data_IF_177265442200
#
_entry.id   IF_177265442200
#
_cell.length_a   1.000
_cell.length_b   1.000
_cell.length_c   1.000
_cell.angle_alpha   90.00
_cell.angle_beta   90.00
_cell.angle_gamma   90.00
#
_symmetry.space_group_name_H-M   'P 1'
#
loop_
_entity.id
_entity.type
_entity.pdbx_description
1 polymer ?
#
# COMPACT_ATOMS: atom_id res chain seq x y z
N UNK A 1 -12.94 -16.04 3.44
CA UNK A 1 -11.83 -15.87 1.94
C UNK A 1 -12.89 -16.28 1.17
N UNK A 2 -12.75 -14.91 0.13
CA UNK A 2 -13.25 -15.45 -1.48
C UNK A 2 -13.05 -16.79 -1.62
N UNK A 3 -14.05 -18.15 -1.98
CA UNK A 3 -13.84 -19.11 -2.28
C UNK A 3 -13.56 -19.02 -3.98
N UNK A 4 -12.53 -19.79 -4.52
CA UNK A 4 -12.26 -20.19 -5.88
C UNK A 4 -13.60 -20.29 -6.30
N UNK A 5 -14.83 -20.73 -5.79
CA UNK A 5 -16.09 -21.15 -5.97
C UNK A 5 -16.99 -20.13 -6.01
N UNK A 6 -17.07 -18.69 -5.30
CA UNK A 6 -17.65 -17.68 -5.49
C UNK A 6 -16.90 -16.79 -6.40
N UNK A 7 -15.79 -16.81 -7.03
CA UNK A 7 -15.40 -16.20 -8.38
C UNK A 7 -15.54 -16.79 -9.18
N UNK A 8 -15.78 -18.05 -9.10
CA UNK A 8 -16.51 -18.69 -10.68
C UNK A 8 -17.93 -18.60 -10.42
N UNK A 9 -18.80 -18.81 -9.73
CA UNK A 9 -20.30 -18.59 -9.21
C UNK A 9 -20.42 -17.08 -9.96
N UNK A 10 -19.59 -16.10 -9.54
CA UNK A 10 -19.78 -14.65 -10.03
C UNK A 10 -19.45 -14.53 -10.99
N UNK A 11 -18.58 -15.32 -12.02
CA UNK A 11 -18.34 -14.89 -13.68
C UNK A 11 -19.01 -15.45 -14.10
N UNK A 12 -19.87 -16.78 -13.88
CA UNK A 12 -21.02 -17.47 -14.49
C UNK A 12 -22.50 -16.59 -14.25
N UNK A 13 -22.42 -16.11 -13.06
CA UNK A 13 -23.49 -15.00 -13.12
C UNK A 13 -23.47 -13.83 -13.73
N UNK A 14 -22.53 -13.26 -14.01
CA UNK A 14 -22.35 -12.12 -14.82
C UNK A 14 -22.26 -12.48 -16.10
N UNK A 15 -21.62 -13.87 -16.85
CA UNK A 15 -21.93 -14.49 -17.90
C UNK A 15 -23.49 -14.57 -18.41
N UNK A 16 -24.26 -15.08 -17.51
CA UNK A 16 -25.41 -15.50 -17.73
C UNK A 16 -26.57 -13.83 -17.62
N UNK A 17 -26.27 -12.90 -17.09
CA UNK A 17 -26.42 -11.54 -16.53
C UNK A 17 -25.94 -11.23 -18.24
N UNK A 18 -24.95 -11.32 -18.47
CA UNK A 18 -24.55 -10.64 -20.37
C UNK A 18 -25.43 -11.07 -21.07
N UNK A 19 -25.30 -12.54 -21.33
CA UNK A 19 -26.16 -13.30 -22.38
C UNK A 19 -27.71 -13.01 -22.58
N UNK A 20 -28.69 -13.01 -20.82
CA UNK A 20 -29.64 -12.20 -20.83
C UNK A 20 -30.29 -10.87 -21.48
N UNK A 21 -29.05 -10.48 -21.24
CA UNK A 21 -29.26 -8.29 -21.62
C UNK A 21 -28.91 -8.49 -22.88
N UNK A 22 -27.98 -9.39 -23.68
CA UNK A 22 -27.57 -9.69 -24.84
C UNK A 22 -29.08 -10.02 -25.98
N UNK A 23 -29.74 -10.97 -25.74
CA UNK A 23 -30.96 -11.57 -26.40
C UNK A 23 -31.80 -11.15 -26.05
N UNK A 24 -32.34 -10.10 -24.99
CA UNK A 24 -33.43 -8.86 -24.69
C UNK A 24 -33.18 -7.69 -25.86
N UNK A 25 -31.95 -7.22 -25.96
CA UNK A 25 -31.80 -6.03 -27.31
C UNK A 25 -31.53 -6.84 -28.01
N UNK A 26 -31.43 -8.10 -28.78
CA UNK A 26 -31.51 -8.37 -30.10
C UNK A 26 -32.64 -9.00 -30.43
N UNK A 27 -33.91 -8.83 -29.28
CA UNK A 27 -34.99 -9.42 -29.47
C UNK A 27 -35.22 -7.78 -30.16
N UNK A 28 -34.93 -6.91 -29.24
CA UNK A 28 -35.57 -5.36 -29.45
C UNK A 28 -34.83 -5.22 -30.77
N UNK A 29 -34.29 -5.12 -30.84
CA UNK A 29 -33.48 -4.72 -32.25
C UNK A 29 -34.24 -5.39 -33.63
N UNK A 30 -34.68 -6.82 -33.54
CA UNK A 30 -35.41 -7.73 -34.95
C UNK A 30 -36.53 -6.95 -34.88
N UNK A 31 -37.81 -6.80 -33.28
CA UNK A 31 -38.98 -6.62 -33.60
C UNK A 31 -38.89 -4.90 -34.20
N UNK A 32 -37.86 -4.36 -34.35
CA UNK A 32 -37.65 -2.60 -35.37
C UNK A 32 -37.56 -2.80 -36.16
N UNK A 33 -37.52 -3.87 -37.33
CA UNK A 33 -36.33 -4.01 -38.26
C UNK A 33 -37.82 -4.42 -39.16
N UNK A 34 -39.21 -4.87 -39.22
CA UNK A 34 -39.91 -5.23 -40.26
C UNK A 34 -41.15 -3.62 -40.78
N UNK A 35 -39.97 -3.02 -41.94
CA UNK A 35 -40.87 -2.06 -43.06
C UNK A 35 -41.33 -0.67 -42.46
N UNK A 36 -41.20 -0.12 -40.94
CA UNK A 36 -41.68 0.62 -40.75
C UNK A 36 -40.58 1.98 -40.52
N UNK A 37 -41.04 3.54 -41.06
CA UNK A 37 -40.73 4.77 -40.10
C UNK A 37 -40.57 4.63 -38.98
N UNK A 38 -39.10 4.29 -38.51
CA UNK A 38 -38.19 4.36 -37.19
C UNK A 38 -38.44 5.65 -37.01
N UNK A 39 -38.25 6.29 -36.17
CA UNK A 39 -38.73 7.42 -35.16
C UNK A 39 -36.88 7.27 -34.42
N UNK A 40 -36.51 8.47 -35.20
CA UNK A 40 -34.90 8.57 -34.75
C UNK A 40 -34.98 8.77 -33.05
N UNK A 41 -36.06 9.04 -32.49
CA UNK A 41 -36.08 9.13 -31.12
C UNK A 41 -36.11 7.69 -30.48
N UNK A 42 -36.88 6.73 -30.96
CA UNK A 42 -36.98 5.60 -29.92
C UNK A 42 -35.39 4.49 -30.61
N UNK A 43 -35.00 4.99 -31.41
CA UNK A 43 -33.43 4.76 -32.17
C UNK A 43 -32.43 5.27 -30.95
N UNK A 44 -32.43 6.08 -30.40
CA UNK A 44 -31.80 6.98 -29.27
C UNK A 44 -31.89 6.80 -28.06
N UNK A 45 -33.02 6.00 -27.71
CA UNK A 45 -33.95 5.51 -26.50
C UNK A 45 -33.30 4.16 -26.51
N UNK A 46 -33.46 3.19 -27.59
CA UNK A 46 -32.64 2.01 -27.66
C UNK A 46 -31.47 2.10 -27.54
N UNK A 47 -30.52 3.05 -28.18
CA UNK A 47 -28.88 3.13 -27.77
C UNK A 47 -28.74 3.66 -26.31
N UNK A 48 -29.22 4.65 -25.80
CA UNK A 48 -28.86 5.21 -24.31
C UNK A 48 -29.58 3.28 -23.58
N UNK A 49 -30.05 2.87 -23.97
CA UNK A 49 -30.35 1.72 -22.75
C UNK A 49 -29.57 0.50 -23.00
N UNK A 50 -29.02 0.41 -24.38
CA UNK A 50 -27.65 0.05 -24.89
C UNK A 50 -26.17 -0.05 -24.00
N UNK A 51 -26.46 1.91 -23.94
CA UNK A 51 -24.86 2.01 -23.37
C UNK A 51 -25.06 1.97 -22.16
N UNK A 52 -26.17 2.16 -21.10
CA UNK A 52 -26.06 2.05 -19.86
C UNK A 52 -26.22 0.31 -19.15
N UNK A 53 -26.37 -0.70 -20.25
CA UNK A 53 -26.18 -2.14 -20.15
C UNK A 53 -24.70 -2.20 -20.24
N UNK A 54 -23.92 -1.84 -21.44
CA UNK A 54 -22.72 -1.97 -21.08
C UNK A 54 -21.73 -1.62 -20.49
N UNK A 55 -21.76 -0.21 -20.26
CA UNK A 55 -21.34 0.22 -18.92
C UNK A 55 -21.66 -0.73 -17.36
N UNK A 56 -22.77 -0.80 -17.50
CA UNK A 56 -23.05 -1.79 -15.94
C UNK A 56 -22.30 -3.09 -15.79
N UNK A 57 -22.07 -3.85 -17.39
CA UNK A 57 -21.33 -4.82 -17.33
C UNK A 57 -19.83 -4.34 -17.53
N UNK A 58 -19.03 -3.64 -17.84
CA UNK A 58 -17.95 -2.93 -17.68
C UNK A 58 -17.25 -2.75 -16.07
N UNK A 59 -18.67 -1.94 -15.63
CA UNK A 59 -18.56 -1.43 -14.41
C UNK A 59 -18.43 -3.50 -13.48
N UNK A 60 -18.98 -3.84 -13.19
CA UNK A 60 -18.96 -5.36 -12.85
C UNK A 60 -17.69 -6.31 -13.01
N UNK A 61 -17.16 -6.02 -14.40
CA UNK A 61 -16.09 -6.66 -14.54
C UNK A 61 -14.95 -6.04 -14.00
N UNK A 62 -15.04 -4.62 -13.84
CA UNK A 62 -13.76 -4.08 -13.37
C UNK A 62 -13.69 -4.01 -11.57
N UNK A 63 -15.13 -4.42 -11.17
CA UNK A 63 -14.95 -4.49 -9.56
C UNK A 63 -14.50 -6.69 -9.29
N UNK A 64 -14.67 -7.45 -10.42
CA UNK A 64 -14.35 -8.46 -10.45
C UNK A 64 -12.66 -8.61 -10.14
N UNK A 65 -12.24 -7.77 -11.11
CA UNK A 65 -10.52 -8.05 -11.12
C UNK A 65 -10.32 -7.05 -10.31
N UNK A 66 -10.68 -6.06 -9.29
CA UNK A 66 -10.41 -4.92 -8.61
C UNK A 66 -10.25 -6.25 -7.01
N UNK A 67 -11.52 -6.63 -7.07
CA UNK A 67 -11.64 -8.14 -5.90
C UNK A 67 -10.62 -9.43 -5.81
N UNK A 68 -10.20 -9.65 -7.26
CA UNK A 68 -8.84 -10.77 -7.34
C UNK A 68 -8.21 -10.16 -7.32
N UNK A 69 -7.39 -9.42 -7.62
CA UNK A 69 -6.27 -8.69 -6.82
C UNK A 69 -5.83 -8.21 -5.63
N UNK A 70 -7.41 -7.96 -4.55
CA UNK A 70 -7.17 -8.03 -3.41
C UNK A 70 -6.65 -9.42 -3.07
N UNK A 71 -7.36 -10.45 -3.36
CA UNK A 71 -7.07 -11.00 -3.20
C UNK A 71 -5.50 -12.20 -2.94
N UNK A 72 -5.65 -11.67 -4.47
CA UNK A 72 -4.09 -11.89 -5.08
C UNK A 72 -2.75 -11.30 -3.54
N UNK A 73 -3.18 -10.31 -3.65
CA UNK A 73 -2.67 -9.54 -2.69
C UNK A 73 -2.27 -9.74 -1.26
N UNK A 74 -3.59 -10.17 -0.56
CA UNK A 74 -3.85 -10.90 0.40
C UNK A 74 -2.80 -12.02 0.92
N UNK A 75 -3.08 -13.09 -0.35
CA UNK A 75 -2.00 -14.03 -0.07
C UNK A 75 -0.96 -13.80 -0.23
N UNK A 76 -0.09 -12.89 -0.89
CA UNK A 76 1.24 -12.66 -1.03
C UNK A 76 1.68 -11.95 0.11
N UNK A 77 0.58 -10.92 1.19
CA UNK A 77 1.23 -10.36 2.11
C UNK A 77 1.25 -11.42 3.21
N UNK A 78 0.55 -12.29 2.86
CA UNK A 78 0.57 -13.57 4.04
C UNK A 78 1.88 -14.21 4.39
N UNK A 79 2.26 -14.62 3.13
CA UNK A 79 3.36 -15.08 2.53
C UNK A 79 4.70 -14.29 3.33
N UNK A 80 4.55 -12.88 3.16
CA UNK A 80 5.68 -12.01 3.76
C UNK A 80 5.52 -11.77 4.57
N UNK A 81 4.64 -12.12 5.70
CA UNK A 81 4.07 -11.28 6.95
C UNK A 81 5.40 -11.90 7.80
N UNK A 82 6.20 -12.98 7.52
CA UNK A 82 7.91 -13.21 8.41
C UNK A 82 8.72 -12.78 7.82
N UNK A 83 9.00 -11.90 7.26
CA UNK A 83 9.95 -11.28 6.15
C UNK A 83 10.09 -9.82 7.06
N UNK A 84 11.24 -9.49 6.62
CA UNK A 84 11.80 -8.13 7.29
C UNK A 84 12.54 -7.58 5.93
N UNK A 85 12.57 -6.30 5.72
CA UNK A 85 13.93 -5.47 5.05
C UNK A 85 14.72 -4.79 5.96
N UNK A 86 15.94 -5.21 5.97
CA UNK A 86 17.20 -4.16 6.60
C UNK A 86 17.94 -3.69 5.67
N UNK A 87 17.80 -2.12 5.82
CA UNK A 87 18.33 -1.31 4.86
C UNK A 87 19.44 -0.43 5.46
N UNK A 88 21.03 -0.62 4.83
CA UNK A 88 22.18 0.58 5.67
C UNK A 88 22.91 -0.71 6.13
N UNK A 89 22.64 -2.20 5.91
CA UNK A 89 23.69 -3.10 6.01
C UNK A 89 25.01 -3.17 5.52
N UNK A 90 26.20 -2.69 5.62
CA UNK A 90 27.67 -2.60 4.85
C UNK A 90 27.66 -3.88 3.75
N UNK A 91 28.21 -3.33 2.48
CA UNK A 91 27.93 -4.99 1.67
C UNK A 91 29.61 -5.23 1.64
N UNK A 92 29.96 -6.50 2.26
CA UNK A 92 30.91 -7.17 2.02
C UNK A 92 31.66 -8.37 0.90
N UNK A 93 32.85 -8.78 0.50
CA UNK A 93 32.79 -9.68 -0.09
C UNK A 93 32.53 -11.04 0.62
N UNK A 94 32.30 -12.08 0.12
CA UNK A 94 31.85 -12.66 1.15
C UNK A 94 30.79 -13.38 2.25
N UNK A 95 30.09 -12.16 2.52
CA UNK A 95 29.30 -12.05 3.73
C UNK A 95 28.21 -13.43 3.97
N UNK A 96 28.84 -13.48 5.37
CA UNK A 96 27.55 -14.03 6.06
C UNK A 96 26.64 -13.31 6.83
N UNK A 97 25.61 -13.08 5.84
CA UNK A 97 24.74 -12.07 5.83
C UNK A 97 23.52 -12.99 7.40
N UNK A 98 23.87 -13.66 7.67
CA UNK A 98 22.78 -14.23 9.01
C UNK A 98 23.44 -13.92 10.45
N UNK A 99 24.72 -14.54 10.18
CA UNK A 99 25.33 -13.38 11.43
C UNK A 99 25.51 -12.36 11.63
N UNK A 100 25.92 -11.32 10.61
CA UNK A 100 25.51 -10.20 10.24
C UNK A 100 24.27 -9.30 10.99
N UNK A 101 22.68 -10.04 10.54
CA UNK A 101 22.02 -9.86 10.50
C UNK A 101 21.82 -10.01 12.63
N UNK A 102 22.11 -11.17 12.94
CA UNK A 102 21.91 -12.14 14.37
C UNK A 102 22.51 -10.58 15.07
N UNK A 103 23.74 -10.36 15.02
CA UNK A 103 24.74 -9.44 15.58
C UNK A 103 24.25 -8.06 15.49
N UNK A 104 23.44 -7.52 14.43
CA UNK A 104 22.49 -6.39 14.38
C UNK A 104 21.25 -6.17 15.07
N UNK A 105 20.89 -7.36 15.55
CA UNK A 105 19.53 -7.80 16.62
C UNK A 105 19.78 -7.57 18.19
N UNK A 106 21.14 -8.63 18.31
CA UNK A 106 21.76 -8.18 19.75
C UNK A 106 22.23 -7.10 20.46
N UNK A 107 23.12 -6.35 19.32
CA UNK A 107 23.50 -4.85 19.40
C UNK A 107 23.29 -4.48 19.87
N UNK A 108 21.93 -3.68 18.80
CA UNK A 108 20.70 -2.52 18.70
C UNK A 108 20.23 -2.74 19.36
N UNK A 109 19.29 -3.83 18.96
CA UNK A 109 17.96 -3.83 19.20
C UNK A 109 17.87 -5.16 20.76
N UNK A 110 19.05 -5.47 21.24
CA UNK A 110 19.17 -5.79 22.56
C UNK A 110 18.08 -7.52 22.59
N UNK A 111 18.15 -8.10 21.32
CA UNK A 111 17.11 -9.34 21.36
C UNK A 111 18.03 -10.49 21.01
N UNK A 112 18.81 -10.63 21.72
CA UNK A 112 19.11 -12.28 22.19
C UNK A 112 19.00 -13.22 21.38
N UNK A 113 17.80 -13.41 20.59
CA UNK A 113 16.86 -14.50 20.89
C UNK A 113 17.19 -14.82 19.13
N UNK A 114 17.42 -13.67 18.73
CA UNK A 114 17.74 -14.05 17.15
C UNK A 114 19.20 -14.53 16.74
N UNK A 115 19.33 -15.84 16.90
CA UNK A 115 19.84 -16.66 16.42
C UNK A 115 20.18 -16.90 14.89
N UNK A 116 21.16 -17.32 14.02
CA UNK A 116 21.34 -17.93 12.99
C UNK A 116 20.73 -18.98 12.55
N UNK A 117 19.92 -20.19 13.44
CA UNK A 117 18.62 -20.69 13.08
C UNK A 117 17.61 -20.63 13.20
N UNK A 118 17.47 -19.61 13.79
CA UNK A 118 16.20 -18.69 13.54
C UNK A 118 15.66 -18.22 12.55
N UNK A 119 16.87 -18.20 11.29
CA UNK A 119 16.79 -17.15 10.07
C UNK A 119 16.65 -18.34 9.49
N UNK A 120 15.20 -17.95 8.67
CA UNK A 120 14.99 -19.29 7.34
C UNK A 120 16.07 -18.91 5.99
N UNK A 121 16.02 -17.94 5.71
CA UNK A 121 16.59 -17.23 4.56
C UNK A 121 17.26 -15.91 4.83
N UNK A 122 17.87 -15.39 4.27
CA UNK A 122 18.80 -14.09 4.13
C UNK A 122 19.26 -13.88 3.10
N UNK A 123 19.01 -12.73 2.38
CA UNK A 123 19.52 -12.14 1.23
C UNK A 123 19.77 -11.07 0.41
N UNK A 124 20.39 -10.61 -0.33
CA UNK A 124 20.64 -9.24 -0.59
C UNK A 124 19.48 -9.01 -1.80
N UNK A 125 18.66 -8.04 -1.56
CA UNK A 125 17.66 -7.49 -3.52
C UNK A 125 18.50 -6.63 -4.18
N UNK A 126 18.32 -7.19 -5.03
CA UNK A 126 18.60 -5.90 -6.64
C UNK A 126 19.74 -6.30 -7.00
N UNK A 127 20.55 -5.64 -8.17
CA UNK A 127 21.63 -4.87 -8.55
C UNK A 127 22.53 -4.67 -7.65
N UNK A 128 23.64 -5.18 -7.56
CA UNK A 128 24.72 -4.33 -6.36
C UNK A 128 24.91 -2.83 -7.45
N UNK A 129 25.24 -1.73 -6.83
CA UNK A 129 25.54 -0.38 -7.48
C UNK A 129 26.67 0.22 -6.29
N UNK A 130 27.48 0.69 -7.33
CA UNK A 130 28.36 1.82 -6.31
C UNK A 130 27.75 2.47 -5.69
N UNK A 131 28.52 3.02 -4.28
CA UNK A 131 27.80 3.59 -3.29
C UNK A 131 26.50 3.57 -2.35
N UNK A 132 25.89 2.55 -2.69
CA UNK A 132 24.97 2.38 -2.03
C UNK A 132 24.68 0.97 -1.74
N UNK A 133 24.23 0.63 -0.51
CA UNK A 133 23.87 -0.26 0.09
C UNK A 133 22.31 -1.51 -0.21
N UNK A 134 22.64 -2.54 -0.77
CA UNK A 134 21.09 -3.33 -1.32
C UNK A 134 20.24 -3.96 0.19
N UNK A 135 19.21 -3.43 0.15
CA UNK A 135 18.62 -4.41 1.32
C UNK A 135 18.65 -5.51 1.46
N UNK A 136 18.93 -6.01 2.56
CA UNK A 136 18.69 -7.09 3.18
C UNK A 136 17.59 -8.15 3.52
N UNK A 137 17.01 -8.92 2.45
CA UNK A 137 15.33 -9.34 3.18
C UNK A 137 15.72 -10.91 4.10
N UNK A 138 15.03 -10.77 5.33
CA UNK A 138 15.39 -11.31 6.41
C UNK A 138 13.54 -12.53 6.62
N UNK A 139 13.66 -13.76 6.50
CA UNK A 139 12.51 -14.41 6.84
C UNK A 139 12.76 -15.16 7.92
N UNK A 140 12.21 -14.77 9.23
CA UNK A 140 11.90 -15.25 10.19
C UNK A 140 11.40 -16.23 10.33
N UNK A 141 11.88 -17.90 11.10
CA UNK A 141 10.95 -18.48 11.86
C UNK A 141 9.71 -18.73 12.09
N UNK A 142 9.66 -17.49 12.80
CA UNK A 142 8.27 -17.24 14.16
C UNK A 142 7.87 -16.28 13.28
N UNK A 143 6.53 -15.86 13.43
CA UNK A 143 6.03 -14.38 13.17
C UNK A 143 6.23 -13.41 14.67
N UNK A 144 6.29 -14.12 15.89
CA UNK A 144 6.34 -13.43 17.26
C UNK A 144 7.83 -13.36 17.13
N UNK A 145 8.76 -13.70 16.75
CA UNK A 145 9.97 -13.42 16.29
C UNK A 145 10.42 -12.27 16.12
N UNK A 146 9.69 -12.50 14.75
CA UNK A 146 9.82 -10.81 13.41
C UNK A 146 9.05 -9.44 14.50
N UNK A 147 8.24 -10.11 14.45
CA UNK A 147 6.79 -8.54 15.54
C UNK A 147 7.65 -8.61 17.04
N UNK A 148 8.63 -9.17 17.99
CA UNK A 148 9.50 -8.61 18.54
C UNK A 148 10.71 -7.73 17.83
N UNK A 149 11.14 -7.86 16.90
CA UNK A 149 11.99 -7.34 16.34
C UNK A 149 11.35 -6.39 15.62
N UNK A 150 10.56 -6.03 15.17
CA UNK A 150 9.80 -5.07 14.16
C UNK A 150 9.39 -3.97 15.63
N UNK A 151 9.09 -4.03 16.80
CA UNK A 151 8.69 -3.54 17.86
C UNK A 151 9.76 -2.94 18.67
N UNK A 152 10.91 -3.54 18.58
CA UNK A 152 12.16 -2.82 18.88
C UNK A 152 13.27 -1.59 17.27
N UNK A 153 12.36 -1.78 16.59
CA UNK A 153 13.37 -0.84 15.41
C UNK A 153 13.34 0.69 15.71
N UNK A 154 12.68 1.12 17.05
CA UNK A 154 13.14 2.72 17.25
C UNK A 154 14.46 2.80 17.75
N UNK A 155 15.07 1.55 18.61
CA UNK A 155 16.70 1.23 19.01
C UNK A 155 17.40 1.92 17.95
N UNK A 156 17.06 1.57 16.33
CA UNK A 156 18.13 1.92 15.73
C UNK A 156 17.97 3.39 14.88
N UNK A 157 17.21 4.10 16.11
CA UNK A 157 17.06 5.65 15.50
C UNK A 157 18.82 6.51 15.34
N UNK A 158 19.27 6.72 14.71
CA UNK A 158 20.71 7.72 15.11
C UNK A 158 21.71 6.47 14.45
N UNK A 159 21.41 5.12 14.33
CA UNK A 159 22.06 4.28 13.02
C UNK A 159 22.00 4.66 11.65
N UNK A 160 22.51 4.19 11.12
CA UNK A 160 22.31 3.81 9.43
C UNK A 160 21.24 2.83 9.22
N UNK A 161 21.17 2.02 10.16
CA UNK A 161 20.20 0.67 9.50
C UNK A 161 18.58 1.22 9.75
N UNK A 162 18.27 0.74 8.91
CA UNK A 162 16.17 1.22 8.79
C UNK A 162 15.52 -0.39 8.15
N UNK A 163 15.06 -0.31 9.29
CA UNK A 163 13.42 -1.57 9.07
C UNK A 163 12.87 -1.26 8.60
N UNK A 164 12.31 -2.26 7.35
CA UNK A 164 10.81 -1.97 6.85
C UNK A 164 10.23 -2.67 6.74
N UNK A 165 8.66 -3.27 6.72
CA UNK A 165 8.35 -4.53 6.37
C UNK A 165 8.09 -4.71 4.58
N UNK A 166 8.27 -5.48 4.17
CA UNK A 166 8.36 -6.92 3.18
C UNK A 166 6.69 -6.49 2.26
N UNK A 167 6.23 -5.07 2.40
CA UNK A 167 5.28 -4.74 1.40
C UNK A 167 5.24 -5.20 -0.01
N UNK A 168 3.83 -5.59 -0.66
CA UNK A 168 3.55 -5.94 -1.64
C UNK A 168 3.69 -4.24 -2.55
N UNK A 169 4.21 -4.53 -3.74
CA UNK A 169 3.98 -3.54 -4.63
C UNK A 169 2.87 -2.40 -4.01
N UNK A 170 2.17 -2.94 -4.49
CA UNK A 170 0.39 -2.18 -4.28
C UNK A 170 0.29 -1.10 -3.21
N UNK A 171 0.48 -2.01 -1.75
CA UNK A 171 0.76 -1.55 -0.61
C UNK A 171 2.01 -0.64 -0.45
N UNK A 172 2.94 -0.72 -1.12
CA UNK A 172 3.92 -0.19 -0.89
C UNK A 172 3.76 1.67 -2.01
N UNK A 173 3.32 1.40 -2.60
CA UNK A 173 3.02 2.80 -3.47
C UNK A 173 1.48 2.89 -2.83
N UNK A 174 0.73 2.86 -2.19
CA UNK A 174 -0.41 3.15 -1.21
C UNK A 174 0.20 3.84 -0.35
N UNK A 175 1.28 2.91 0.36
CA UNK A 175 2.12 3.56 1.56
C UNK A 175 2.81 4.81 2.02
N UNK A 176 3.50 5.19 0.13
CA UNK A 176 4.50 5.88 -0.20
C UNK A 176 2.96 7.11 -0.27
N UNK A 177 2.12 7.06 -1.23
CA UNK A 177 1.02 7.88 -0.93
C UNK A 177 0.65 8.76 0.31
N UNK A 178 -0.25 7.25 1.05
CA UNK A 178 -0.86 8.07 2.24
C UNK A 178 0.35 9.11 3.00
N UNK A 179 1.72 8.56 3.32
CA UNK A 179 2.97 9.80 3.45
C UNK A 179 2.62 11.01 3.04
N UNK A 180 2.58 11.24 1.90
CA UNK A 180 2.80 12.43 0.87
C UNK A 180 1.66 13.03 1.38
N UNK A 181 0.00 12.52 1.31
CA UNK A 181 -0.89 12.89 1.45
C UNK A 181 -0.99 13.37 3.75
N UNK A 182 -1.08 12.44 4.25
CA UNK A 182 -1.15 13.00 5.78
C UNK A 182 -0.02 13.28 6.66
N UNK A 183 1.21 12.89 6.05
CA UNK A 183 2.41 12.97 6.48
C UNK A 183 3.65 11.65 7.01
N UNK A 184 4.55 11.74 7.30
CA UNK A 184 5.41 10.99 7.71
C UNK A 184 5.21 10.23 8.92
N UNK A 185 4.34 11.11 10.01
CA UNK A 185 4.04 10.89 11.14
C UNK A 185 3.18 10.25 11.77
N UNK A 186 2.15 10.39 10.54
CA UNK A 186 0.60 9.96 11.01
C UNK A 186 0.85 8.48 10.23
N UNK A 187 1.22 8.26 9.22
CA UNK A 187 1.20 6.98 8.39
C UNK A 187 2.46 6.04 8.63
N UNK A 188 2.02 5.08 9.31
CA UNK A 188 3.00 3.59 9.44
C UNK A 188 2.24 2.41 9.03
N UNK A 189 3.33 0.73 8.69
CA UNK A 189 2.88 -0.72 8.99
C UNK A 189 2.85 -1.34 9.90
N UNK A 190 1.95 -1.89 10.00
CA UNK A 190 2.26 -3.01 11.22
C UNK A 190 1.50 -3.90 10.70
N UNK A 191 2.29 -5.13 10.63
CA UNK A 191 1.66 -6.21 9.74
C UNK A 191 1.26 -6.50 8.56
N UNK A 192 2.04 -5.79 7.87
CA UNK A 192 1.30 -5.62 6.12
C UNK A 192 0.78 -4.80 6.15
N UNK A 193 -0.01 -4.31 6.74
CA UNK A 193 -1.40 -3.23 6.90
C UNK A 193 -0.94 -1.55 7.16
N UNK A 194 -1.18 -0.96 6.32
CA UNK A 194 -1.11 0.60 6.45
C UNK A 194 -2.09 1.34 7.59
N UNK A 195 -1.64 1.76 8.32
CA UNK A 195 -2.10 2.38 9.39
C UNK A 195 -1.98 4.22 9.32
N UNK A 196 -3.51 5.05 9.24
CA UNK A 196 -3.24 6.29 9.38
C UNK A 196 -3.50 6.77 10.55
N UNK A 197 -3.04 7.63 11.24
CA UNK A 197 -3.55 8.03 12.22
C UNK A 197 -4.23 9.65 12.06
N UNK A 198 -5.37 9.91 12.29
CA UNK A 198 -5.95 10.93 12.08
C UNK A 198 -6.08 12.54 13.28
N UNK A 199 -6.15 13.92 12.69
CA UNK A 199 -5.85 14.98 13.83
C UNK A 199 -6.50 14.54 15.20
N UNK A 200 -7.76 14.10 14.81
CA UNK A 200 -8.29 13.68 16.27
C UNK A 200 -8.16 12.60 17.05
N UNK A 201 -6.71 12.06 16.84
CA UNK A 201 -6.30 10.84 17.45
C UNK A 201 -6.73 9.42 17.00
N UNK A 202 -7.39 9.66 16.33
CA UNK A 202 -8.02 8.27 16.07
C UNK A 202 -7.30 7.53 14.69
N UNK A 203 -7.26 6.11 14.65
CA UNK A 203 -6.69 5.38 13.60
C UNK A 203 -7.06 4.38 12.59
N UNK A 204 -6.88 4.85 11.56
CA UNK A 204 -7.55 4.06 10.58
C UNK A 204 -6.89 3.13 9.60
N UNK A 205 -7.21 1.77 9.13
CA UNK A 205 -6.52 0.89 8.59
C UNK A 205 -6.73 1.48 7.01
N UNK A 206 -5.82 1.71 6.06
CA UNK A 206 -5.90 2.22 4.69
C UNK A 206 -5.53 0.85 3.62
N UNK A 207 -6.54 0.54 3.07
CA UNK A 207 -6.06 -0.39 1.76
C UNK A 207 -6.67 -0.29 0.77
N UNK A 208 -7.19 0.66 0.32
CA UNK A 208 -7.50 1.40 -1.11
C UNK A 208 -7.34 3.19 -1.00
N UNK A 209 -7.36 3.57 -2.26
CA UNK A 209 -7.11 4.87 -2.71
C UNK A 209 -7.84 5.40 -2.03
N UNK A 210 -9.31 5.28 -2.31
CA UNK A 210 -10.28 5.58 -2.39
C UNK A 210 -10.75 5.94 -0.34
N UNK A 211 -10.23 5.17 0.00
CA UNK A 211 -10.25 4.79 1.86
C UNK A 211 -9.22 6.12 2.15
N UNK A 212 -7.98 6.28 1.58
CA UNK A 212 -7.02 7.36 2.03
C UNK A 212 -7.74 8.45 1.71
N UNK A 213 -8.41 8.87 0.14
CA UNK A 213 -8.90 10.14 -0.28
C UNK A 213 -10.12 11.04 0.85
N UNK A 214 -11.17 9.77 0.89
CA UNK A 214 -11.66 9.99 2.46
C UNK A 214 -11.30 10.79 3.59
N UNK A 215 -10.12 9.87 4.12
CA UNK A 215 -9.34 10.23 5.11
C UNK A 215 -9.02 11.71 4.72
N UNK A 216 -8.43 12.19 3.76
CA UNK A 216 -8.00 13.81 3.32
C UNK A 216 -8.78 15.15 2.89
N UNK A 217 -10.17 14.56 2.47
CA UNK A 217 -11.40 14.92 2.64
C UNK A 217 -11.46 15.57 3.78
N UNK A 218 -11.93 14.93 4.81
CA UNK A 218 -12.21 15.08 6.17
C UNK A 218 -11.37 15.89 7.10
N UNK A 219 -10.43 16.06 7.15
CA UNK A 219 -9.05 16.51 7.51
C UNK A 219 -9.12 18.16 7.35
N UNK A 220 -9.51 18.25 5.79
CA UNK A 220 -9.52 20.00 5.68
C UNK A 220 -10.85 20.62 6.01
N UNK A 221 -12.21 19.74 6.03
CA UNK A 221 -12.85 20.25 6.99
C UNK A 221 -13.11 20.77 8.58
N UNK A 222 -12.14 19.99 9.13
CA UNK A 222 -11.87 20.00 10.71
C UNK A 222 -11.24 21.20 11.20
N UNK A 223 -10.49 22.09 10.21
CA UNK A 223 -9.65 23.46 10.20
C UNK A 223 -10.16 24.62 10.37
N UNK A 224 -11.64 24.60 11.50
CA UNK A 224 -12.06 25.73 11.92
C UNK A 224 -11.51 26.27 12.88
N UNK A 225 -11.24 27.79 13.43
CA UNK A 225 -10.49 27.82 14.07
C UNK A 225 -11.11 28.44 15.73
N UNK A 226 -10.47 28.38 16.67
CA UNK A 226 -11.39 29.25 18.11
C UNK A 226 -10.06 30.75 17.96
N UNK A 227 -11.00 31.75 17.78
CA UNK A 227 -10.62 33.05 17.51
C UNK A 227 -9.74 33.95 18.61
N UNK A 228 -8.73 34.56 18.16
CA UNK A 228 -8.14 35.75 18.76
C UNK A 228 -7.98 36.19 19.84
N UNK A 229 -7.08 36.46 20.62
CA UNK A 229 -6.47 36.82 21.65
C UNK A 229 -5.22 37.44 21.72
N UNK A 230 -5.15 38.47 21.91
CA UNK A 230 -3.46 39.13 22.15
C UNK A 230 -2.14 38.98 21.51
N UNK A 231 -2.25 40.12 20.88
CA UNK A 231 -0.76 40.40 20.55
C UNK A 231 -0.22 40.88 21.44
N UNK A 232 1.05 40.98 21.63
CA UNK A 232 2.63 41.61 22.07
C UNK A 232 3.44 40.81 21.84
N UNK A 233 4.57 42.19 22.00
CA UNK A 233 5.49 42.30 20.85
C UNK A 233 7.14 42.02 21.64
N UNK A 234 7.58 41.04 21.32
CA UNK A 234 9.57 41.87 20.93
C UNK A 234 10.27 40.56 20.29
N UNK A 235 11.46 41.28 19.87
CA UNK A 235 12.70 40.73 19.32
C UNK A 235 12.96 39.53 19.13
N UNK A 236 14.01 38.96 18.01
CA UNK A 236 15.60 39.02 18.38
C UNK A 236 16.03 37.49 17.29
N UNK A 237 16.67 38.10 16.53
CA UNK A 237 17.97 37.35 15.96
C UNK A 237 18.18 36.30 15.49
N UNK A 238 18.23 36.59 14.28
CA UNK A 238 19.76 36.00 13.39
C UNK A 238 20.31 34.23 12.98
N UNK A 239 19.99 33.86 11.63
CA UNK A 239 21.33 33.29 10.71
C UNK A 239 21.71 32.29 10.70
N UNK A 240 21.42 31.54 10.27
CA UNK A 240 22.81 30.09 9.73
C UNK A 240 24.35 30.37 10.14
N UNK A 241 24.44 29.32 9.96
CA UNK A 241 25.62 29.19 9.59
C UNK A 241 26.02 28.38 8.21
N UNK A 242 26.83 28.51 7.21
CA UNK A 242 27.10 28.18 6.40
C UNK A 242 28.48 26.79 6.78
N UNK A 243 29.07 25.53 6.35
CA UNK A 243 29.66 24.63 6.87
C UNK A 243 30.97 24.81 5.25
N UNK A 244 32.07 25.24 6.33
CA UNK A 244 33.67 25.43 5.88
C UNK A 244 34.21 23.60 5.37
N UNK A 245 34.57 23.65 4.49
CA UNK A 245 35.42 23.14 3.83
C UNK A 245 36.63 22.82 3.92
N UNK A 246 37.94 22.21 4.63
CA UNK A 246 39.19 22.26 5.42
C UNK A 246 39.71 21.39 4.64
N UNK A 247 40.90 21.49 3.53
CA UNK A 247 41.77 20.98 2.66
C UNK A 247 43.17 20.31 3.77
N UNK A 248 44.00 19.53 3.64
CA UNK A 248 45.51 19.53 3.95
C UNK A 248 45.31 17.99 5.00
N UNK A 249 46.19 16.97 4.69
CA UNK A 249 47.50 17.33 4.14
C UNK A 249 47.97 16.11 3.42
#
# INVERSE_FOLDING_TARGET
>A
MANYYNVIESQKALESLLMKKMTEFEKQLKASIPGSNVSVAGLYDEFSCFKDHVWSILSLLRQQISDLNQVVDNIEMRHRRKYLLFNGVPEEPNEDLSNSISDICNNKLGIRDVTKDKIIACHRLGKHSEGKHRPVLVRFVDLNLKTAVWKKKASLKGSSFVLSEFLTHQRQSLFLLARKRLGMKNCWTLDGNIIAKLPDGTRHRIDTEESLSKLTVNTDVTAEAPSSGNQDSSSGYNSKPKRAVRAKK
#
